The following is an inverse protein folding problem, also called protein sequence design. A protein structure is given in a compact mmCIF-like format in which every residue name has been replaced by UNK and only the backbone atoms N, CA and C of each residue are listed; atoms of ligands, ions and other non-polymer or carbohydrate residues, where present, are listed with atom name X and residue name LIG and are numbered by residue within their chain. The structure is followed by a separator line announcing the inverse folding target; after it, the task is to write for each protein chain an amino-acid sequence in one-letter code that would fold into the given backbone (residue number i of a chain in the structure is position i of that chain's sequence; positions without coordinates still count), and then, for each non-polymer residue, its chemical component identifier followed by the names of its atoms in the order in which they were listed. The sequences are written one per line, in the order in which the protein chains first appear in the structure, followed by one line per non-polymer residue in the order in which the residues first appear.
data_IF_486296908558
#
_entry.id   IF_486296908558
#
_cell.length_a   1.000
_cell.length_b   1.000
_cell.length_c   1.000
_cell.angle_alpha   90.00
_cell.angle_beta   90.00
_cell.angle_gamma   90.00
#
_symmetry.space_group_name_H-M   'P 1'
#
loop_
_entity.id
_entity.type
_entity.pdbx_description
1 polymer ?
#
# COMPACT_ATOMS: atom_id res chain seq x y z
N UNK A 1 -44.63 28.24 -83.11
CA UNK A 1 -45.33 28.56 -82.22
C UNK A 1 -45.26 27.57 -81.40
N UNK A 2 -45.20 27.55 -80.08
CA UNK A 2 -45.10 26.72 -78.99
C UNK A 2 -44.33 25.60 -79.01
N UNK A 3 -43.27 24.85 -78.33
CA UNK A 3 -43.19 25.05 -76.66
C UNK A 3 -44.08 24.20 -76.08
N UNK A 4 -43.41 23.28 -75.09
CA UNK A 4 -43.73 22.04 -74.47
C UNK A 4 -43.48 20.80 -74.88
N UNK A 5 -43.34 19.64 -74.50
CA UNK A 5 -42.99 19.54 -73.08
C UNK A 5 -42.31 18.19 -72.54
N UNK A 6 -41.39 18.35 -72.04
CA UNK A 6 -40.49 16.69 -70.89
C UNK A 6 -41.11 15.99 -70.19
N UNK A 7 -41.93 15.29 -70.29
CA UNK A 7 -42.98 14.31 -69.65
C UNK A 7 -41.56 13.30 -69.21
N UNK A 8 -41.23 13.53 -68.79
CA UNK A 8 -40.40 12.77 -67.15
C UNK A 8 -41.23 11.98 -66.33
N UNK A 9 -41.98 10.62 -66.90
CA UNK A 9 -42.99 10.12 -66.12
C UNK A 9 -42.76 8.44 -66.30
N UNK A 10 -41.54 7.99 -66.16
CA UNK A 10 -41.12 6.40 -65.87
C UNK A 10 -40.75 6.13 -63.97
N UNK A 11 -41.34 6.69 -63.17
CA UNK A 11 -41.44 5.79 -61.72
C UNK A 11 -42.67 5.63 -62.10
N UNK A 12 -43.41 4.55 -62.47
CA UNK A 12 -44.59 3.87 -62.07
C UNK A 12 -43.89 3.10 -60.55
N UNK A 13 -44.36 3.10 -60.01
CA UNK A 13 -44.47 2.56 -58.70
C UNK A 13 -45.85 1.43 -58.04
N UNK A 14 -44.72 0.51 -57.55
CA UNK A 14 -45.62 -0.44 -57.17
C UNK A 14 -46.63 -1.48 -57.93
N UNK A 15 -46.34 -2.78 -58.52
CA UNK A 15 -47.05 -3.61 -58.75
C UNK A 15 -46.13 -5.33 -57.85
N UNK A 16 -46.72 -5.96 -56.28
CA UNK A 16 -45.77 -6.81 -56.58
C UNK A 16 -45.36 -7.61 -55.15
N UNK A 17 -45.49 -7.41 -53.95
CA UNK A 17 -44.66 -8.14 -52.71
C UNK A 17 -45.64 -9.56 -52.89
N UNK A 18 -44.89 -10.62 -51.68
CA UNK A 18 -43.57 -9.75 -51.04
C UNK A 18 -43.12 -11.41 -51.06
N UNK A 19 -41.61 -11.59 -51.26
CA UNK A 19 -41.07 -12.57 -51.01
C UNK A 19 -39.42 -13.01 -50.43
N UNK A 20 -39.02 -12.94 -48.88
CA UNK A 20 -38.05 -13.81 -48.19
C UNK A 20 -37.03 -12.84 -48.17
N UNK A 21 -36.59 -12.19 -47.34
CA UNK A 21 -35.37 -12.45 -46.37
C UNK A 21 -34.20 -11.17 -46.81
N UNK A 22 -34.51 -9.98 -47.12
CA UNK A 22 -33.06 -9.07 -46.55
C UNK A 22 -32.39 -9.34 -45.54
N UNK A 23 -31.08 -10.13 -45.24
CA UNK A 23 -30.78 -10.03 -43.90
C UNK A 23 -30.41 -8.61 -43.58
N UNK A 24 -31.18 -8.26 -42.58
CA UNK A 24 -30.98 -6.95 -42.09
C UNK A 24 -29.55 -6.80 -41.66
N UNK A 25 -28.98 -5.91 -41.95
CA UNK A 25 -27.76 -5.56 -42.15
C UNK A 25 -27.35 -5.69 -40.44
N UNK A 26 -26.72 -6.68 -39.95
CA UNK A 26 -26.13 -7.07 -38.82
C UNK A 26 -25.64 -5.82 -37.76
N UNK A 27 -26.19 -5.03 -37.06
CA UNK A 27 -26.00 -3.70 -37.34
C UNK A 27 -24.62 -3.63 -36.06
N UNK A 28 -23.54 -3.46 -36.62
CA UNK A 28 -22.62 -3.56 -35.77
C UNK A 28 -21.86 -2.86 -35.07
N UNK A 29 -22.48 -1.85 -34.80
CA UNK A 29 -22.23 -1.20 -33.20
C UNK A 29 -22.29 -1.39 -32.34
N UNK A 30 -23.66 -2.60 -31.64
CA UNK A 30 -23.65 -3.11 -30.43
C UNK A 30 -22.58 -4.03 -30.30
N UNK A 31 -21.68 -5.01 -30.88
CA UNK A 31 -20.93 -5.58 -30.69
C UNK A 31 -19.33 -5.02 -30.60
N UNK A 32 -19.38 -3.67 -31.19
CA UNK A 32 -18.12 -2.71 -31.05
C UNK A 32 -18.19 -2.13 -29.72
N UNK A 33 -19.67 -1.53 -29.38
CA UNK A 33 -19.73 -0.88 -27.61
C UNK A 33 -19.05 -1.65 -27.04
N UNK A 34 -19.68 -3.05 -26.79
CA UNK A 34 -19.35 -4.37 -26.02
C UNK A 34 -18.15 -4.41 -25.47
N UNK A 35 -17.40 -5.04 -27.08
CA UNK A 35 -15.84 -5.01 -26.80
C UNK A 35 -15.38 -3.82 -26.31
N UNK A 36 -15.65 -2.55 -26.57
CA UNK A 36 -14.73 -1.18 -26.28
C UNK A 36 -15.22 -1.18 -24.00
N UNK A 37 -16.47 -1.70 -23.97
CA UNK A 37 -16.79 -1.51 -22.46
C UNK A 37 -15.61 -2.67 -21.95
N UNK A 38 -15.99 -3.48 -22.53
CA UNK A 38 -15.08 -5.03 -21.96
C UNK A 38 -13.31 -4.55 -22.04
N UNK A 39 -12.77 -3.69 -22.38
CA UNK A 39 -11.57 -3.16 -23.02
C UNK A 39 -11.53 -2.53 -21.74
N UNK A 40 -12.37 -1.42 -21.44
CA UNK A 40 -12.59 -0.29 -20.64
C UNK A 40 -12.22 -1.07 -19.42
N UNK A 41 -13.23 -2.24 -19.30
CA UNK A 41 -13.52 -2.69 -17.47
C UNK A 41 -11.56 -3.27 -17.74
N UNK A 42 -10.95 -3.82 -18.45
CA UNK A 42 -9.87 -4.45 -18.42
C UNK A 42 -8.49 -3.74 -18.23
N UNK A 43 -8.52 -2.85 -18.92
CA UNK A 43 -7.79 -1.32 -18.58
C UNK A 43 -8.36 -1.09 -16.96
N UNK A 44 -9.20 -0.97 -16.56
CA UNK A 44 -9.98 -0.69 -15.43
C UNK A 44 -9.16 -1.26 -14.16
N UNK A 45 -9.07 -2.75 -14.58
CA UNK A 45 -8.80 -3.62 -13.86
C UNK A 45 -7.48 -3.70 -14.01
N UNK A 46 -6.47 -3.25 -14.98
CA UNK A 46 -5.18 -3.59 -14.90
C UNK A 46 -4.53 -2.18 -13.86
N UNK A 47 -5.06 -0.82 -14.25
CA UNK A 47 -4.38 0.05 -13.88
C UNK A 47 -4.73 0.23 -12.41
N UNK A 48 -5.62 -0.26 -12.34
CA UNK A 48 -6.27 -0.50 -10.60
C UNK A 48 -5.77 -1.48 -9.67
N UNK A 49 -5.23 -2.39 -10.61
CA UNK A 49 -4.46 -2.98 -9.28
C UNK A 49 -2.70 -2.54 -9.63
N UNK A 50 -2.18 -2.13 -10.63
CA UNK A 50 -1.02 -1.44 -10.83
C UNK A 50 -1.02 -0.32 -9.77
N UNK A 51 -2.14 0.85 -9.47
CA UNK A 51 -2.01 1.53 -8.88
C UNK A 51 -2.66 1.12 -7.17
N UNK A 52 -3.29 0.09 -7.26
CA UNK A 52 -3.36 -0.29 -6.22
C UNK A 52 -2.45 -0.86 -5.09
N UNK A 53 -1.23 -1.08 -6.17
CA UNK A 53 0.35 -0.92 -5.22
C UNK A 53 1.15 0.22 -5.04
N UNK A 54 0.50 0.58 -5.71
CA UNK A 54 1.83 2.64 -5.47
C UNK A 54 1.26 3.39 -4.93
N UNK A 55 -0.17 3.58 -4.24
CA UNK A 55 -0.69 3.44 -3.15
C UNK A 55 -0.36 3.11 -1.59
N UNK A 56 0.21 2.15 -1.72
CA UNK A 56 0.79 1.41 -0.27
C UNK A 56 1.39 2.36 0.29
N UNK A 57 1.34 2.37 1.39
CA UNK A 57 2.15 3.41 2.46
C UNK A 57 3.48 2.23 2.64
N UNK A 58 4.19 2.85 2.46
CA UNK A 58 5.59 2.31 1.89
C UNK A 58 5.90 1.43 3.42
N UNK A 59 7.17 0.35 3.42
CA UNK A 59 7.35 0.47 5.01
C UNK A 59 7.63 0.85 5.93
N UNK A 60 7.26 0.86 7.22
CA UNK A 60 7.87 1.94 8.13
C UNK A 60 9.48 1.68 8.02
N UNK A 61 10.10 2.81 8.05
CA UNK A 61 11.55 2.44 8.16
C UNK A 61 12.39 2.49 9.66
N UNK A 62 13.49 1.60 10.42
CA UNK A 62 14.11 2.63 11.37
C UNK A 62 15.59 3.56 10.92
N UNK A 63 15.17 4.53 10.84
CA UNK A 63 15.81 5.77 10.40
C UNK A 63 17.59 5.73 10.92
N UNK A 64 17.09 5.85 12.77
CA UNK A 64 18.47 5.86 13.86
C UNK A 64 18.18 5.17 15.32
N UNK A 65 19.13 4.75 16.12
CA UNK A 65 18.91 4.45 17.01
C UNK A 65 19.79 5.50 17.99
N UNK A 66 19.43 5.95 19.15
CA UNK A 66 19.65 6.96 19.92
C UNK A 66 20.16 6.15 21.47
N UNK A 67 21.23 5.42 21.77
CA UNK A 67 21.44 5.42 23.68
C UNK A 67 21.04 6.65 24.68
N UNK A 68 19.99 6.47 25.14
CA UNK A 68 19.84 7.91 25.70
C UNK A 68 19.60 7.61 27.46
N UNK A 69 20.05 8.35 28.56
CA UNK A 69 20.13 8.30 29.90
C UNK A 69 18.79 6.83 30.08
N UNK A 70 18.42 5.84 30.30
CA UNK A 70 18.05 5.14 31.33
C UNK A 70 17.10 4.28 29.84
N UNK A 71 17.89 4.26 28.83
CA UNK A 71 16.87 3.38 27.59
C UNK A 71 17.40 3.91 25.80
N UNK A 72 16.59 3.65 25.11
CA UNK A 72 16.59 3.74 24.32
C UNK A 72 15.60 4.91 22.97
N UNK A 73 15.99 5.31 22.41
CA UNK A 73 15.20 6.17 21.14
C UNK A 73 15.51 5.83 20.33
N UNK A 74 14.38 5.33 19.52
CA UNK A 74 14.07 5.00 18.29
C UNK A 74 13.44 5.49 17.15
N UNK A 75 14.04 6.59 16.20
CA UNK A 75 13.81 6.99 15.20
C UNK A 75 13.12 6.11 13.67
N UNK A 76 12.06 6.41 13.53
CA UNK A 76 11.09 5.86 12.74
C UNK A 76 10.72 6.90 11.40
N UNK A 77 10.50 6.65 10.35
CA UNK A 77 10.17 7.47 9.08
C UNK A 77 8.14 7.26 9.60
N UNK A 78 7.34 6.84 10.14
CA UNK A 78 5.94 7.37 10.55
C UNK A 78 5.86 6.02 11.92
N UNK A 79 4.82 6.04 12.65
CA UNK A 79 4.45 5.10 13.35
C UNK A 79 4.64 3.74 13.00
N UNK A 80 5.34 2.84 13.64
CA UNK A 80 5.61 1.31 13.79
C UNK A 80 4.83 0.71 14.48
N UNK A 81 3.44 -0.48 14.30
CA UNK A 81 3.30 -1.22 14.77
C UNK A 81 4.46 -2.18 15.39
N UNK A 82 3.29 -2.02 16.86
CA UNK A 82 4.40 -2.51 17.65
C UNK A 82 3.64 -3.80 18.41
N UNK A 83 4.52 -4.53 18.52
CA UNK A 83 4.30 -5.71 19.67
C UNK A 83 5.14 -6.17 20.64
N UNK A 84 5.34 -5.83 22.15
CA UNK A 84 6.31 -5.98 22.95
C UNK A 84 5.89 -7.46 23.70
N UNK A 85 6.98 -8.29 24.12
CA UNK A 85 6.66 -9.23 24.88
C UNK A 85 7.92 -8.97 26.22
N UNK A 86 7.10 -9.44 27.32
CA UNK A 86 8.55 -9.04 28.51
C UNK A 86 8.77 -10.47 28.61
N UNK A 87 10.21 -11.21 28.95
CA UNK A 87 10.67 -12.21 28.85
C UNK A 87 11.52 -12.24 30.12
N UNK A 88 11.60 -12.94 30.97
CA UNK A 88 12.09 -13.01 32.50
C UNK A 88 13.98 -12.34 32.54
N UNK A 89 13.91 -10.84 32.58
CA UNK A 89 15.46 -10.89 32.49
C UNK A 89 15.45 -10.05 30.95
N UNK A 90 14.73 -9.96 30.09
CA UNK A 90 15.32 -9.46 28.58
C UNK A 90 13.79 -8.85 28.09
N UNK A 91 14.11 -8.10 27.17
CA UNK A 91 12.91 -7.21 26.96
C UNK A 91 13.28 -7.18 25.54
N UNK A 92 11.61 -7.89 24.93
CA UNK A 92 12.07 -7.95 23.25
C UNK A 92 10.69 -7.43 22.80
N UNK A 93 11.44 -6.50 21.69
CA UNK A 93 10.30 -5.24 21.01
C UNK A 93 10.14 -5.76 19.80
N UNK A 94 8.97 -6.24 18.78
CA UNK A 94 8.99 -6.57 17.66
C UNK A 94 8.23 -5.15 16.93
N UNK A 95 8.92 -4.87 15.87
CA UNK A 95 8.36 -3.64 15.32
C UNK A 95 8.09 -4.07 13.96
N UNK A 96 7.10 -3.93 13.20
CA UNK A 96 6.41 -3.71 11.93
C UNK A 96 7.73 -2.49 11.40
N UNK A 97 8.51 -2.78 11.36
CA UNK A 97 9.27 -2.08 10.36
C UNK A 97 10.46 -2.86 9.66
N UNK A 98 11.34 -1.73 8.62
CA UNK A 98 12.69 -2.06 7.87
C UNK A 98 13.67 -1.61 8.47
N UNK A 99 15.07 -2.18 8.29
CA UNK A 99 15.93 -1.27 9.13
C UNK A 99 17.49 -1.72 8.70
N UNK A 100 17.97 -1.07 9.15
CA UNK A 100 19.54 -1.85 9.75
C UNK A 100 19.74 -2.76 10.52
N UNK A 101 20.36 -3.50 11.00
CA UNK A 101 20.72 -4.48 12.08
C UNK A 101 21.32 -3.54 12.68
N UNK A 102 21.74 -2.89 14.18
CA UNK A 102 22.14 -2.16 14.84
C UNK A 102 22.52 -2.64 16.68
N UNK A 103 23.54 -2.46 17.39
CA UNK A 103 24.01 -2.53 18.49
C UNK A 103 25.03 -1.86 19.55
N UNK A 104 24.80 -1.62 20.40
CA UNK A 104 25.54 -1.21 21.29
C UNK A 104 24.91 -1.25 23.54
N UNK A 105 25.28 -0.22 23.82
CA UNK A 105 25.51 -0.15 25.25
C UNK A 105 24.66 0.89 25.94
N UNK A 106 23.63 0.53 26.42
CA UNK A 106 23.27 1.85 27.65
C UNK A 106 23.46 1.84 29.13
N UNK A 107 24.03 2.25 29.79
CA UNK A 107 23.77 2.38 31.44
C UNK A 107 22.15 3.12 31.60
N UNK A 108 21.81 1.60 32.69
CA UNK A 108 20.49 2.02 33.19
C UNK A 108 20.27 1.86 34.19
N UNK A 109 20.30 2.82 35.47
CA UNK A 109 20.24 2.85 36.62
C UNK A 109 21.75 2.60 37.19
N UNK A 110 22.85 2.74 36.82
CA UNK A 110 23.95 2.16 36.87
C UNK A 110 24.63 0.68 36.38
N UNK A 111 23.66 0.32 35.96
CA UNK A 111 24.04 -0.86 35.50
C UNK A 111 24.17 -1.28 33.78
N UNK A 112 25.11 -1.71 33.14
CA UNK A 112 25.12 -1.80 32.10
C UNK A 112 24.72 -2.91 31.49
N UNK A 113 23.42 -2.19 30.33
CA UNK A 113 22.23 -2.89 29.59
C UNK A 113 22.95 -3.03 28.03
N UNK A 114 22.90 -4.08 27.63
CA UNK A 114 23.22 -4.42 25.94
C UNK A 114 22.46 -4.40 25.69
N UNK A 115 21.86 -3.50 24.07
CA UNK A 115 21.25 -3.68 23.57
C UNK A 115 21.41 -4.01 21.61
N UNK A 116 20.29 -4.34 21.04
CA UNK A 116 20.72 -5.30 19.91
C UNK A 116 18.96 -5.47 18.92
N UNK A 117 19.32 -4.64 17.79
CA UNK A 117 18.02 -4.40 16.47
C UNK A 117 18.71 -5.41 15.71
N UNK A 118 17.82 -6.14 15.24
CA UNK A 118 18.25 -6.97 14.47
C UNK A 118 16.83 -7.20 13.11
N UNK A 119 16.99 -7.17 12.20
CA UNK A 119 16.11 -7.41 10.90
C UNK A 119 15.36 -9.11 11.12
N UNK A 120 14.17 -9.13 10.83
CA UNK A 120 13.59 -10.79 10.66
C UNK A 120 12.67 -10.74 9.92
N UNK A 121 12.07 -12.09 9.54
CA UNK A 121 11.12 -12.06 8.20
C UNK A 121 9.89 -11.15 9.02
N UNK A 122 9.35 -11.08 10.40
CA UNK A 122 8.48 -10.46 11.06
C UNK A 122 8.38 -8.82 11.16
N UNK A 123 9.55 -8.79 10.96
CA UNK A 123 9.50 -7.03 10.72
C UNK A 123 11.51 -7.03 11.99
N UNK A 124 11.44 -5.68 12.53
CA UNK A 124 12.82 -5.78 13.46
C UNK A 124 12.36 -6.00 15.09
N UNK A 125 13.41 -6.73 15.44
CA UNK A 125 13.39 -7.20 16.67
C UNK A 125 14.19 -6.32 17.69
N UNK A 126 14.35 -6.03 18.40
CA UNK A 126 14.69 -4.82 19.54
C UNK A 126 15.52 -5.70 20.81
N UNK A 127 16.12 -6.08 21.02
CA UNK A 127 16.50 -7.53 22.12
C UNK A 127 17.48 -6.12 23.34
N UNK A 128 17.00 -6.23 24.53
CA UNK A 128 17.26 -5.27 25.83
C UNK A 128 17.88 -6.08 26.87
N UNK A 129 19.38 -6.56 27.24
CA UNK A 129 19.71 -7.45 28.51
C UNK A 129 20.54 -6.96 28.86
N UNK A 130 20.14 -6.97 30.21
CA UNK A 130 20.87 -6.88 32.00
C UNK A 130 21.30 -8.05 32.41
N UNK A 131 22.09 -7.86 33.49
CA UNK A 131 22.39 -8.58 34.61
C UNK A 131 21.42 -8.50 35.65
N UNK A 132 20.03 -7.46 35.69
CA UNK A 132 19.19 -7.14 36.58
C UNK A 132 18.04 -7.90 35.66
N UNK A 133 16.37 -7.95 36.41
CA UNK A 133 15.56 -8.15 35.92
C UNK A 133 14.87 -6.71 35.39
N UNK A 134 14.64 -6.61 34.30
CA UNK A 134 14.37 -5.42 33.62
C UNK A 134 12.23 -5.23 32.89
N UNK A 135 12.44 -3.95 33.17
CA UNK A 135 10.77 -3.54 32.83
C UNK A 135 10.98 -2.58 32.23
N UNK A 136 9.87 -2.61 30.73
CA UNK A 136 10.41 -1.69 30.06
C UNK A 136 8.62 -0.99 29.75
N UNK A 137 8.91 0.66 29.59
CA UNK A 137 8.07 1.04 29.24
C UNK A 137 8.39 2.40 28.01
N UNK A 138 7.38 2.22 27.51
CA UNK A 138 7.73 3.10 26.36
C UNK A 138 6.33 4.29 25.82
N UNK A 139 7.12 5.16 24.92
CA UNK A 139 6.12 6.50 24.56
C UNK A 139 6.78 7.07 23.20
N UNK A 140 5.53 7.07 21.99
CA UNK A 140 5.78 7.50 20.63
C UNK A 140 5.38 9.10 21.05
N UNK A 141 5.81 9.62 20.17
CA UNK A 141 5.61 10.61 19.55
C UNK A 141 5.71 11.27 18.04
N UNK A 142 5.33 12.20 17.22
CA UNK A 142 5.93 12.74 15.86
C UNK A 142 6.71 13.99 16.44
N UNK A 143 7.87 13.81 16.04
CA UNK A 143 8.83 15.05 15.81
C UNK A 143 9.23 15.39 14.61
N UNK A 144 9.23 16.83 14.38
CA UNK A 144 9.50 16.96 12.99
C UNK A 144 9.21 16.32 11.77
N UNK A 145 8.46 15.47 11.62
CA UNK A 145 7.70 14.92 11.07
C UNK A 145 8.17 13.34 10.93
N UNK A 146 9.07 12.94 11.66
CA UNK A 146 9.46 11.56 11.89
C UNK A 146 8.53 10.97 13.14
N UNK A 147 8.71 9.64 13.26
CA UNK A 147 7.76 9.26 14.91
C UNK A 147 9.31 8.49 15.91
N UNK A 148 9.73 9.61 17.20
CA UNK A 148 10.04 9.17 17.85
C UNK A 148 9.59 8.50 18.83
N UNK A 149 10.18 6.85 19.03
CA UNK A 149 9.94 5.94 19.84
C UNK A 149 10.71 5.82 21.38
N UNK A 150 9.93 6.46 22.23
CA UNK A 150 11.23 6.44 23.58
C UNK A 150 10.87 5.09 24.71
N UNK A 151 11.68 4.37 24.31
CA UNK A 151 12.25 3.57 25.42
C UNK A 151 12.99 3.61 26.11
N UNK A 152 11.92 3.58 28.03
CA UNK A 152 12.32 3.59 29.04
C UNK A 152 13.21 2.15 29.56
N UNK A 153 13.80 1.73 30.14
CA UNK A 153 14.14 0.38 30.83
C UNK A 153 14.49 0.59 32.14
N UNK A 154 13.51 0.12 33.43
CA UNK A 154 14.23 0.33 34.52
C UNK A 154 14.30 -1.13 35.23
N UNK A 155 15.11 -1.29 36.19
CA UNK A 155 15.55 -2.61 37.26
C UNK A 155 14.04 -2.94 37.48
N UNK A 156 13.27 -3.68 38.12
CA UNK A 156 12.36 -4.29 38.71
C UNK A 156 12.56 -4.34 40.35
#
# INVERSE_FOLDING_TARGET
MRGTDSENDRHSTAAGGPAAGDPAADDPLPRLRRRFFAALVLLGLLFGSLLGHLFRPGPVELLRVEPVVSGLQLWFSREPELYSENVDGAVGMLFQAKGGADSGQVKVDGSDARWRVQGTEKGLLLHVVATRPLQASWSGEKVDGQWRLQLRVMPR
#
